data_IF_565138774176
#
_entry.id   IF_565138774176
#
_cell.length_a   1.000
_cell.length_b   1.000
_cell.length_c   1.000
_cell.angle_alpha   90.00
_cell.angle_beta   90.00
_cell.angle_gamma   90.00
#
_symmetry.space_group_name_H-M   'P 1'
#
loop_
_entity.id
_entity.type
_entity.pdbx_description
1 polymer ?
#
# COMPACT_ATOMS: atom_id res chain seq x y z
N UNK A 1 62.72 2.53 -99.56
CA UNK A 1 63.85 3.54 -100.99
C UNK A 1 64.87 2.83 -101.76
N UNK A 2 64.33 1.76 -102.77
CA UNK A 2 65.37 1.24 -103.55
C UNK A 2 66.09 1.40 -104.45
N UNK A 3 67.60 1.81 -104.70
CA UNK A 3 68.22 2.48 -105.47
C UNK A 3 69.94 1.99 -105.87
N UNK A 4 70.11 1.40 -107.24
CA UNK A 4 70.64 0.68 -107.39
C UNK A 4 72.23 0.47 -107.33
N UNK A 5 72.88 -0.29 -107.50
CA UNK A 5 74.96 0.13 -107.48
C UNK A 5 75.22 -0.05 -109.11
N UNK A 6 75.52 1.25 -109.45
CA UNK A 6 76.63 1.40 -110.78
C UNK A 6 78.10 1.04 -110.14
N UNK A 7 78.14 -0.27 -111.11
CA UNK A 7 79.27 -1.15 -111.33
C UNK A 7 80.04 -0.30 -112.63
N UNK A 8 81.50 0.05 -112.73
CA UNK A 8 82.11 0.17 -113.51
C UNK A 8 82.83 -0.41 -114.22
N UNK A 9 82.73 -0.40 -115.29
CA UNK A 9 83.30 -1.21 -116.54
C UNK A 9 84.90 -0.78 -116.31
N UNK A 10 86.10 -1.92 -116.06
CA UNK A 10 87.52 -1.28 -116.74
C UNK A 10 87.11 -1.31 -118.04
N UNK A 11 88.13 0.22 -118.73
CA UNK A 11 88.88 0.34 -119.73
C UNK A 11 89.92 -0.61 -119.73
N UNK A 12 89.93 -1.18 -120.92
CA UNK A 12 91.11 -1.77 -121.97
C UNK A 12 91.75 -0.37 -122.46
N UNK A 13 93.18 -0.44 -122.14
CA UNK A 13 94.50 0.47 -122.94
C UNK A 13 95.02 -0.58 -123.32
N UNK A 14 94.66 -0.10 -124.62
CA UNK A 14 96.35 -0.71 -125.80
C UNK A 14 97.71 -0.40 -125.36
N UNK A 15 98.65 -0.87 -125.29
CA UNK A 15 100.03 -0.94 -125.36
C UNK A 15 100.38 -0.62 -127.00
N UNK A 16 101.23 -0.02 -126.74
CA UNK A 16 101.82 0.15 -128.06
C UNK A 16 103.25 -1.00 -128.04
N UNK A 17 103.54 -1.23 -129.36
CA UNK A 17 105.00 -1.71 -129.81
C UNK A 17 106.27 -1.49 -129.05
N UNK A 18 107.01 -2.86 -128.67
CA UNK A 18 108.53 -2.41 -128.83
C UNK A 18 109.18 -3.29 -129.96
N UNK A 19 110.35 -3.16 -130.04
CA UNK A 19 111.08 -4.13 -131.46
C UNK A 19 112.16 -4.44 -130.55
N UNK A 20 112.70 -5.15 -131.70
CA UNK A 20 112.70 -6.67 -132.44
C UNK A 20 114.25 -7.07 -132.06
N UNK A 21 114.15 -8.32 -132.11
CA UNK A 21 115.17 -9.22 -132.27
C UNK A 21 115.62 -10.00 -133.74
N UNK A 22 116.18 -10.26 -134.38
CA UNK A 22 116.49 -10.62 -135.48
C UNK A 22 117.07 -12.29 -135.43
N UNK A 23 117.13 -13.07 -136.26
CA UNK A 23 117.93 -13.94 -137.08
C UNK A 23 118.06 -13.88 -138.24
N UNK A 24 118.85 -13.26 -139.32
CA UNK A 24 119.70 -14.15 -139.82
C UNK A 24 118.93 -14.97 -140.91
N UNK A 25 118.70 -15.23 -142.45
CA UNK A 25 119.75 -15.47 -143.07
C UNK A 25 119.65 -15.20 -144.38
N UNK A 26 120.98 -15.93 -145.59
CA UNK A 26 120.77 -15.89 -146.84
C UNK A 26 120.65 -14.78 -148.09
N UNK A 27 122.16 -14.57 -148.24
CA UNK A 27 122.91 -14.53 -149.81
C UNK A 27 121.83 -13.91 -150.86
N UNK A 28 123.64 -13.25 -151.84
CA UNK A 28 123.02 -12.74 -153.18
C UNK A 28 124.02 -11.51 -153.11
N UNK A 29 125.06 -11.60 -153.96
CA UNK A 29 126.36 -11.49 -154.58
C UNK A 29 126.00 -9.64 -155.40
N UNK A 30 127.23 -8.94 -154.86
CA UNK A 30 128.54 -8.63 -156.07
C UNK A 30 128.01 -8.46 -156.97
N UNK A 31 129.24 -7.60 -157.85
CA UNK A 31 128.92 -6.33 -158.33
C UNK A 31 129.05 -6.08 -159.72
N UNK A 32 128.73 -5.04 -160.42
CA UNK A 32 129.69 -4.92 -161.86
C UNK A 32 129.23 -3.20 -162.44
N UNK A 33 130.76 -2.36 -161.91
CA UNK A 33 131.38 -2.25 -162.71
C UNK A 33 130.93 -1.41 -164.23
N UNK A 34 131.73 -0.27 -163.74
CA UNK A 34 132.00 0.39 -165.39
C UNK A 34 131.61 -0.53 -167.33
N UNK A 35 131.19 0.62 -167.36
CA UNK A 35 131.30 0.68 -169.04
C UNK A 35 131.88 2.54 -169.47
N UNK A 36 133.09 2.53 -169.64
CA UNK A 36 133.45 3.49 -169.81
C UNK A 36 133.77 3.03 -171.30
N UNK A 37 133.71 3.78 -172.44
CA UNK A 37 134.30 3.41 -173.51
C UNK A 37 133.92 5.10 -174.29
N UNK A 38 135.36 5.69 -174.25
CA UNK A 38 136.10 7.10 -174.62
C UNK A 38 136.20 6.26 -175.99
N UNK A 39 136.17 6.96 -177.06
CA UNK A 39 137.00 7.53 -178.18
C UNK A 39 138.22 6.55 -178.30
N UNK A 40 138.33 6.12 -180.10
CA UNK A 40 139.38 6.19 -180.87
C UNK A 40 139.17 6.08 -182.13
N UNK A 41 138.94 6.98 -182.96
CA UNK A 41 139.71 7.24 -184.35
C UNK A 41 140.87 8.19 -183.95
N UNK A 42 141.82 7.77 -184.41
CA UNK A 42 143.07 9.01 -184.91
C UNK A 42 142.73 8.82 -186.64
N UNK A 43 142.25 9.71 -186.88
CA UNK A 43 142.91 10.09 -188.27
C UNK A 43 142.16 12.21 -188.27
N UNK A 44 143.46 13.03 -187.91
CA UNK A 44 143.93 14.18 -188.62
C UNK A 44 142.80 15.01 -188.05
N UNK A 45 143.30 15.88 -186.79
CA UNK A 45 143.08 17.68 -187.12
C UNK A 45 141.67 18.14 -185.47
N UNK A 46 143.06 18.35 -184.85
CA UNK A 46 142.56 19.84 -184.02
C UNK A 46 141.41 20.04 -182.64
N UNK A 47 142.41 20.18 -181.76
CA UNK A 47 141.32 20.55 -180.50
C UNK A 47 142.13 20.49 -179.09
N UNK A 48 142.34 21.87 -178.20
CA UNK A 48 142.58 21.52 -176.80
C UNK A 48 141.45 22.04 -175.59
N UNK A 49 140.00 21.88 -176.34
CA UNK A 49 139.27 22.92 -174.70
C UNK A 49 138.78 21.06 -174.34
N UNK A 50 138.62 20.02 -174.38
CA UNK A 50 137.97 19.01 -173.56
C UNK A 50 138.86 18.83 -172.00
N UNK A 51 139.71 19.08 -172.47
CA UNK A 51 140.75 18.32 -170.89
C UNK A 51 140.26 19.44 -170.39
N UNK A 52 140.20 21.23 -170.16
CA UNK A 52 139.80 22.14 -168.99
C UNK A 52 138.53 21.80 -168.17
N UNK A 53 137.34 21.12 -169.29
CA UNK A 53 136.05 20.97 -168.80
C UNK A 53 136.28 19.68 -167.98
N UNK A 54 136.86 18.47 -168.17
CA UNK A 54 137.09 17.49 -167.34
C UNK A 54 137.83 18.09 -165.76
N UNK A 55 138.63 18.93 -166.11
CA UNK A 55 139.05 19.05 -164.66
C UNK A 55 137.97 19.74 -163.66
N UNK A 56 137.08 20.80 -164.19
CA UNK A 56 136.82 21.74 -163.87
C UNK A 56 135.07 20.82 -163.08
N UNK A 57 134.74 19.61 -163.79
CA UNK A 57 134.25 18.74 -162.91
C UNK A 57 134.14 17.67 -162.21
N UNK A 58 136.04 17.81 -162.23
CA UNK A 58 136.73 16.79 -160.95
C UNK A 58 136.34 17.75 -159.71
N UNK A 59 136.78 19.08 -159.70
CA UNK A 59 136.76 19.70 -159.05
C UNK A 59 135.14 20.21 -158.28
N UNK A 60 134.49 20.32 -159.29
CA UNK A 60 132.98 20.29 -158.80
C UNK A 60 132.54 19.13 -158.15
N UNK A 61 132.88 18.23 -158.69
CA UNK A 61 132.64 16.97 -157.86
C UNK A 61 133.36 16.45 -156.22
N UNK A 62 134.41 17.31 -156.16
CA UNK A 62 135.26 17.22 -155.11
C UNK A 62 134.64 18.18 -154.01
N UNK A 63 134.23 18.80 -154.80
CA UNK A 63 133.82 20.45 -153.62
C UNK A 63 132.09 19.86 -153.40
N UNK A 64 131.13 18.51 -154.07
CA UNK A 64 129.95 18.19 -153.71
C UNK A 64 130.08 17.10 -152.91
N UNK A 65 131.19 16.23 -153.48
CA UNK A 65 131.46 15.17 -152.54
C UNK A 65 132.39 15.99 -150.90
N UNK A 66 133.05 16.77 -150.65
CA UNK A 66 132.75 17.56 -149.61
C UNK A 66 131.50 18.37 -148.50
N UNK A 67 130.78 18.87 -149.15
CA UNK A 67 129.41 19.07 -149.41
C UNK A 67 128.81 17.90 -148.89
N UNK A 68 128.32 16.99 -149.11
CA UNK A 68 128.38 15.81 -148.78
C UNK A 68 128.36 15.24 -148.04
N UNK A 69 129.43 15.20 -147.42
CA UNK A 69 130.32 14.76 -146.32
C UNK A 69 129.98 16.07 -145.24
N UNK A 70 129.92 16.93 -145.29
CA UNK A 70 129.98 17.52 -144.58
C UNK A 70 128.47 18.19 -144.14
N UNK A 71 127.12 17.47 -145.25
CA UNK A 71 125.81 17.52 -144.78
C UNK A 71 125.50 16.48 -143.51
N UNK A 72 126.53 15.10 -143.92
CA UNK A 72 126.29 13.90 -143.18
C UNK A 72 127.19 13.79 -141.76
N UNK A 73 128.14 14.94 -141.72
CA UNK A 73 128.63 15.19 -140.22
C UNK A 73 127.24 15.83 -139.68
N UNK A 74 127.08 16.71 -140.06
CA UNK A 74 125.92 17.90 -139.55
C UNK A 74 124.44 17.01 -139.34
N UNK A 75 124.11 16.14 -140.23
CA UNK A 75 122.86 14.95 -139.86
C UNK A 75 123.29 14.37 -138.40
N UNK A 76 124.58 13.27 -138.94
CA UNK A 76 124.41 12.69 -137.66
C UNK A 76 125.47 13.22 -136.50
N UNK A 77 125.73 14.78 -136.15
CA UNK A 77 125.79 15.03 -135.00
C UNK A 77 124.12 15.78 -134.99
N UNK A 78 123.17 16.16 -135.38
CA UNK A 78 121.85 16.14 -135.01
C UNK A 78 121.13 15.02 -134.25
N UNK A 79 121.33 14.16 -135.43
CA UNK A 79 120.86 12.80 -134.91
C UNK A 79 121.53 12.35 -133.32
N UNK A 80 122.60 12.64 -133.53
CA UNK A 80 123.16 12.40 -131.83
C UNK A 80 122.48 13.23 -130.85
N UNK A 81 122.68 14.84 -130.86
CA UNK A 81 121.50 15.51 -130.17
C UNK A 81 120.17 15.01 -129.68
N UNK A 82 119.76 14.73 -131.48
CA UNK A 82 118.45 14.30 -130.96
C UNK A 82 117.88 13.09 -130.23
N UNK A 83 119.35 11.85 -130.66
CA UNK A 83 119.14 10.98 -129.44
C UNK A 83 119.42 11.38 -127.56
N UNK A 84 119.92 12.25 -128.22
CA UNK A 84 120.58 12.51 -126.32
C UNK A 84 119.22 13.73 -125.85
N UNK A 85 118.29 14.36 -126.37
CA UNK A 85 117.75 14.85 -126.06
C UNK A 85 116.41 13.78 -125.94
N UNK A 86 115.99 13.00 -126.79
CA UNK A 86 115.82 11.87 -127.04
C UNK A 86 115.31 11.21 -125.08
N UNK A 87 116.73 10.94 -125.12
CA UNK A 87 117.21 9.71 -123.50
C UNK A 87 116.50 10.62 -122.95
N UNK A 88 117.02 12.19 -122.48
CA UNK A 88 116.65 13.61 -121.13
C UNK A 88 115.60 13.18 -121.18
N UNK A 89 114.65 13.41 -122.44
CA UNK A 89 113.33 13.82 -121.85
C UNK A 89 112.41 12.36 -121.56
N UNK A 90 112.98 10.98 -121.96
CA UNK A 90 112.39 9.51 -120.91
C UNK A 90 112.80 9.42 -119.83
N UNK A 91 114.20 10.01 -120.05
CA UNK A 91 114.69 10.14 -118.06
C UNK A 91 113.88 11.11 -117.12
N UNK A 92 113.42 12.05 -117.90
CA UNK A 92 112.28 13.18 -117.20
C UNK A 92 110.81 12.30 -117.34
N UNK A 93 110.32 11.76 -118.22
CA UNK A 93 109.51 11.20 -117.93
C UNK A 93 109.09 10.01 -116.89
N UNK A 94 110.31 9.24 -117.29
CA UNK A 94 110.62 7.86 -115.60
C UNK A 94 110.39 8.85 -114.33
N UNK A 95 110.90 9.79 -114.62
CA UNK A 95 111.11 10.34 -113.31
C UNK A 95 109.56 11.19 -112.50
N UNK A 96 109.22 11.91 -113.83
CA UNK A 96 107.71 12.49 -112.99
C UNK A 96 106.58 11.33 -113.11
N UNK A 97 107.02 10.23 -114.02
CA UNK A 97 106.24 8.86 -113.28
C UNK A 97 106.23 8.47 -112.07
N UNK A 98 107.27 8.03 -111.62
CA UNK A 98 108.02 7.43 -110.31
C UNK A 98 107.35 8.48 -109.41
N UNK A 99 107.90 9.78 -109.70
CA UNK A 99 107.12 10.93 -108.16
C UNK A 99 105.30 10.93 -108.40
N UNK A 100 105.01 10.62 -109.65
CA UNK A 100 103.31 10.62 -109.83
C UNK A 100 102.95 9.69 -109.01
N UNK A 101 103.46 8.47 -109.13
CA UNK A 101 103.12 7.10 -108.59
C UNK A 101 103.57 6.95 -106.80
N UNK A 102 104.87 7.63 -106.69
CA UNK A 102 104.47 8.09 -104.97
C UNK A 102 103.54 8.54 -104.07
N UNK A 103 103.00 9.64 -105.22
CA UNK A 103 101.99 10.31 -104.53
C UNK A 103 100.67 9.79 -104.19
N UNK A 104 100.40 8.92 -105.55
CA UNK A 104 99.33 8.03 -105.36
C UNK A 104 99.37 7.19 -104.42
N UNK A 105 100.60 6.35 -104.43
CA UNK A 105 100.88 5.53 -103.12
C UNK A 105 100.60 6.46 -101.68
N UNK A 106 100.97 7.33 -101.42
CA UNK A 106 101.07 8.35 -100.27
C UNK A 106 99.28 8.81 -99.76
N UNK A 107 98.75 9.52 -100.93
CA UNK A 107 97.36 9.60 -100.88
C UNK A 107 96.34 8.43 -101.02
N UNK A 108 96.74 7.33 -101.16
CA UNK A 108 96.39 6.06 -101.08
C UNK A 108 96.10 5.96 -99.88
N UNK A 109 97.03 5.60 -98.97
CA UNK A 109 97.59 5.52 -97.30
C UNK A 109 96.62 6.31 -96.57
N UNK A 110 96.67 7.67 -97.11
CA UNK A 110 96.09 8.49 -96.47
C UNK A 110 94.56 8.37 -96.60
N UNK A 111 93.81 8.11 -97.45
CA UNK A 111 92.95 8.00 -97.92
C UNK A 111 92.12 6.39 -97.10
N UNK A 112 92.90 6.00 -97.35
CA UNK A 112 93.05 4.38 -96.22
C UNK A 112 92.72 5.11 -94.95
N UNK A 113 93.59 5.67 -93.74
CA UNK A 113 93.73 6.11 -92.89
C UNK A 113 92.41 6.92 -92.22
N UNK A 114 91.98 7.77 -93.30
CA UNK A 114 90.70 8.68 -93.59
C UNK A 114 89.78 8.12 -93.49
N UNK A 115 89.47 7.00 -93.91
CA UNK A 115 88.06 6.28 -94.06
C UNK A 115 88.19 5.67 -92.70
N UNK A 116 89.37 4.71 -91.55
CA UNK A 116 89.36 4.58 -91.11
C UNK A 116 88.75 5.29 -89.60
N UNK A 117 89.47 6.46 -89.94
CA UNK A 117 88.74 7.50 -88.73
C UNK A 117 87.91 7.91 -89.07
N UNK A 118 87.31 7.71 -89.69
CA UNK A 118 85.35 8.39 -90.32
C UNK A 118 84.88 7.01 -89.47
N UNK A 119 85.68 6.19 -89.85
CA UNK A 119 84.89 4.78 -89.52
C UNK A 119 84.54 4.33 -87.73
N UNK A 120 86.20 5.02 -87.14
CA UNK A 120 85.68 5.13 -85.89
C UNK A 120 84.74 6.16 -84.91
N UNK A 121 84.80 7.51 -85.64
CA UNK A 121 84.40 8.26 -85.68
C UNK A 121 83.04 8.30 -85.52
N UNK A 122 82.06 7.43 -86.73
CA UNK A 122 80.90 6.81 -86.99
C UNK A 122 80.60 6.21 -85.53
N UNK A 123 81.44 5.03 -85.13
CA UNK A 123 80.97 4.37 -84.42
C UNK A 123 81.03 4.79 -82.85
N UNK A 124 81.97 5.94 -82.65
CA UNK A 124 81.99 6.67 -81.70
C UNK A 124 80.66 7.57 -81.25
N UNK A 125 80.26 8.22 -82.54
CA UNK A 125 78.67 8.97 -82.24
C UNK A 125 77.41 7.71 -82.41
N UNK A 126 77.53 6.50 -83.00
CA UNK A 126 76.69 5.44 -82.41
C UNK A 126 76.49 5.56 -81.13
N UNK A 127 77.88 4.99 -80.44
CA UNK A 127 77.38 4.80 -78.92
C UNK A 127 77.08 6.07 -78.45
N UNK A 128 77.80 7.52 -78.37
CA UNK A 128 77.51 7.96 -77.76
C UNK A 128 75.88 8.51 -78.42
N UNK A 129 75.27 8.04 -79.21
CA UNK A 129 73.81 8.52 -79.30
C UNK A 129 72.59 7.23 -78.20
N UNK A 130 73.50 6.37 -78.57
CA UNK A 130 73.01 4.90 -77.49
C UNK A 130 72.48 5.47 -75.55
N UNK A 131 73.91 5.77 -75.76
CA UNK A 131 74.20 6.84 -74.38
C UNK A 131 73.10 7.91 -73.99
N UNK A 132 73.18 8.57 -74.83
CA UNK A 132 72.39 9.84 -75.01
C UNK A 132 70.51 9.67 -74.51
N UNK A 133 69.86 8.40 -75.63
CA UNK A 133 69.14 7.78 -75.60
C UNK A 133 68.98 7.00 -74.23
N UNK A 134 69.85 6.71 -73.52
CA UNK A 134 69.56 5.46 -72.35
C UNK A 134 69.43 6.59 -70.98
N UNK A 135 70.64 7.58 -70.80
CA UNK A 135 70.10 9.09 -70.59
C UNK A 135 68.49 9.60 -70.21
N UNK A 136 68.04 9.82 -71.82
CA UNK A 136 67.26 10.59 -71.46
C UNK A 136 65.72 9.25 -71.40
N UNK A 137 65.86 8.45 -71.05
CA UNK A 137 64.86 7.19 -70.70
C UNK A 137 65.04 6.75 -69.18
N UNK A 138 66.42 6.96 -68.74
CA UNK A 138 66.68 7.21 -66.97
C UNK A 138 65.73 8.23 -66.01
N UNK A 139 66.48 9.54 -67.60
CA UNK A 139 65.86 10.27 -66.70
C UNK A 139 64.07 10.50 -66.81
N UNK A 140 63.67 9.93 -67.58
CA UNK A 140 62.11 10.05 -67.60
C UNK A 140 61.23 8.81 -67.06
N UNK A 141 61.69 7.93 -67.00
CA UNK A 141 62.17 6.87 -65.65
C UNK A 141 62.24 7.79 -64.37
N UNK A 142 63.48 8.12 -63.50
CA UNK A 142 63.34 8.70 -62.61
C UNK A 142 62.16 9.83 -62.17
N UNK A 143 61.93 10.62 -63.10
CA UNK A 143 61.06 11.62 -63.41
C UNK A 143 59.46 10.88 -62.63
N UNK A 144 58.96 9.88 -63.60
CA UNK A 144 57.99 9.02 -63.66
C UNK A 144 57.92 8.86 -61.98
N UNK A 145 58.93 7.98 -61.38
CA UNK A 145 59.06 7.56 -60.10
C UNK A 145 58.88 8.54 -58.69
N UNK A 146 59.40 9.88 -59.18
CA UNK A 146 59.07 11.07 -58.54
C UNK A 146 58.06 11.82 -58.66
N UNK A 147 57.31 11.69 -59.38
CA UNK A 147 55.93 12.18 -60.12
C UNK A 147 54.91 11.02 -58.95
N UNK A 148 55.32 10.08 -59.19
CA UNK A 148 54.15 8.49 -58.10
C UNK A 148 54.98 8.68 -56.44
N UNK A 149 56.05 8.73 -56.47
CA UNK A 149 56.04 9.39 -55.12
C UNK A 149 55.71 10.09 -54.13
N UNK A 150 55.40 11.44 -55.08
CA UNK A 150 54.89 12.99 -54.66
C UNK A 150 53.47 12.56 -54.65
N UNK A 151 52.68 11.94 -55.53
CA UNK A 151 51.04 11.28 -55.19
C UNK A 151 50.65 10.54 -54.08
N UNK A 152 51.69 9.71 -54.11
CA UNK A 152 51.41 8.78 -52.98
C UNK A 152 51.42 9.34 -51.39
N UNK A 153 52.75 10.58 -51.20
CA UNK A 153 52.96 10.95 -50.06
C UNK A 153 51.46 12.28 -49.87
N UNK A 154 51.21 13.02 -51.21
CA UNK A 154 49.79 14.16 -51.00
C UNK A 154 48.60 12.79 -50.68
N UNK A 155 48.39 11.85 -51.50
CA UNK A 155 47.41 10.94 -50.53
C UNK A 155 47.13 10.28 -49.27
N UNK A 156 48.40 10.19 -49.05
CA UNK A 156 49.19 9.80 -47.42
C UNK A 156 48.76 10.87 -46.65
N UNK A 157 49.15 12.27 -46.78
CA UNK A 157 49.16 13.39 -45.74
C UNK A 157 47.65 14.16 -46.22
N UNK A 158 46.81 13.41 -47.58
CA UNK A 158 45.43 13.57 -47.21
C UNK A 158 44.29 12.65 -46.06
N UNK A 159 45.18 11.47 -46.34
CA UNK A 159 44.23 10.32 -45.59
C UNK A 159 44.59 10.80 -43.91
N UNK A 160 45.84 11.29 -43.60
CA UNK A 160 45.98 11.64 -42.36
C UNK A 160 45.58 12.99 -41.73
N UNK A 161 45.43 13.81 -42.75
CA UNK A 161 44.40 15.00 -42.21
C UNK A 161 42.89 14.62 -42.09
N UNK A 162 42.34 13.56 -42.71
CA UNK A 162 40.81 13.31 -42.83
C UNK A 162 40.64 12.60 -40.87
N UNK A 163 41.82 11.88 -41.40
CA UNK A 163 41.93 10.82 -39.94
C UNK A 163 42.16 11.85 -38.87
N UNK A 164 43.10 12.49 -38.57
CA UNK A 164 42.80 13.27 -37.36
C UNK A 164 41.30 14.75 -37.13
N UNK A 165 40.64 14.29 -38.05
CA UNK A 165 39.84 15.71 -38.32
C UNK A 165 38.88 14.53 -37.57
N UNK A 166 38.46 13.21 -37.98
CA UNK A 166 37.66 12.46 -37.37
C UNK A 166 38.23 11.71 -36.30
N UNK A 167 39.46 12.15 -35.39
CA UNK A 167 40.08 11.64 -34.30
C UNK A 167 39.34 12.80 -33.44
N UNK A 168 39.56 13.80 -34.08
CA UNK A 168 39.31 15.40 -33.34
C UNK A 168 37.57 15.10 -32.42
N UNK A 169 36.91 15.27 -33.90
CA UNK A 169 35.39 14.84 -33.84
C UNK A 169 34.99 13.82 -33.05
N UNK A 170 35.94 12.56 -32.52
CA UNK A 170 35.20 11.38 -31.80
C UNK A 170 35.13 11.53 -30.47
N UNK A 171 37.05 12.37 -30.31
CA UNK A 171 37.34 12.91 -28.86
C UNK A 171 36.18 14.29 -28.63
N UNK A 172 35.65 15.08 -29.13
CA UNK A 172 34.87 16.08 -29.06
C UNK A 172 33.42 15.10 -28.45
N UNK A 173 33.30 14.34 -29.69
CA UNK A 173 31.50 13.59 -29.12
C UNK A 173 32.11 12.87 -27.71
N UNK A 174 33.20 12.20 -27.11
CA UNK A 174 33.57 11.48 -26.06
C UNK A 174 33.67 12.59 -24.87
N UNK A 175 33.69 13.45 -25.01
CA UNK A 175 33.93 14.43 -23.88
C UNK A 175 32.66 15.07 -23.18
N UNK A 176 32.20 15.27 -24.80
CA UNK A 176 30.29 15.60 -24.33
C UNK A 176 29.69 14.47 -23.82
N UNK A 177 29.98 13.21 -24.14
CA UNK A 177 28.94 11.91 -23.51
C UNK A 177 29.65 11.65 -22.12
N UNK A 178 30.58 11.88 -21.60
CA UNK A 178 31.42 11.91 -20.04
C UNK A 178 30.92 13.01 -19.90
N UNK A 179 30.92 13.83 -19.93
CA UNK A 179 30.05 15.18 -19.31
C UNK A 179 28.82 14.94 -18.73
N UNK A 180 27.78 14.53 -20.25
CA UNK A 180 26.21 13.55 -19.75
C UNK A 180 26.58 12.87 -18.41
N UNK A 181 27.20 11.89 -19.11
CA UNK A 181 27.05 10.77 -17.61
C UNK A 181 27.22 11.24 -16.76
N UNK A 182 28.55 12.45 -15.98
CA UNK A 182 28.86 12.85 -14.96
C UNK A 182 27.17 14.04 -14.25
N UNK A 183 26.86 14.50 -15.29
CA UNK A 183 25.42 15.01 -14.89
C UNK A 183 24.37 14.21 -14.55
N UNK A 184 24.17 13.08 -15.46
CA UNK A 184 23.44 12.04 -14.91
C UNK A 184 23.22 10.94 -13.51
N UNK A 185 24.88 11.13 -13.00
CA UNK A 185 25.68 10.64 -11.89
C UNK A 185 25.02 11.44 -10.64
N UNK A 186 25.35 12.87 -10.81
CA UNK A 186 25.32 13.86 -9.78
C UNK A 186 23.68 14.29 -9.76
N UNK A 187 22.58 14.22 -10.85
CA UNK A 187 21.38 14.18 -10.56
C UNK A 187 20.33 12.89 -9.66
N UNK A 188 21.00 11.58 -10.45
CA UNK A 188 20.82 9.92 -9.79
C UNK A 188 21.11 9.98 -8.10
N UNK A 189 22.71 10.60 -7.82
CA UNK A 189 22.64 10.91 -6.13
C UNK A 189 21.77 11.62 -5.80
N UNK A 190 21.55 13.06 -6.21
CA UNK A 190 20.83 13.75 -5.50
C UNK A 190 19.43 13.43 -5.09
N UNK A 191 18.54 12.58 -6.11
CA UNK A 191 17.58 11.96 -5.70
C UNK A 191 17.42 10.41 -5.21
N UNK A 192 18.63 9.81 -5.24
CA UNK A 192 18.55 8.51 -4.27
C UNK A 192 19.32 9.69 -2.62
N UNK A 193 19.72 10.60 -2.05
CA UNK A 193 19.90 11.45 -1.39
C UNK A 193 18.25 11.79 -0.86
N UNK A 194 17.69 12.04 -1.64
CA UNK A 194 16.07 12.76 -1.59
C UNK A 194 15.42 11.71 -1.30
N UNK A 195 15.13 10.36 -1.58
CA UNK A 195 15.01 9.64 -1.31
C UNK A 195 14.93 8.65 -0.28
N UNK A 196 16.39 8.57 0.32
CA UNK A 196 17.08 8.26 1.66
C UNK A 196 16.33 8.94 2.97
N UNK A 197 15.98 10.53 2.88
CA UNK A 197 15.36 11.68 3.43
C UNK A 197 14.04 11.04 3.55
N UNK A 198 13.04 10.95 2.71
CA UNK A 198 12.20 10.19 2.75
C UNK A 198 11.66 9.17 3.20
N UNK A 199 12.56 8.19 2.94
CA UNK A 199 12.12 7.02 3.77
C UNK A 199 12.64 7.02 5.21
N UNK A 200 13.76 7.96 5.94
CA UNK A 200 13.78 7.97 7.06
C UNK A 200 12.88 8.86 7.91
N UNK A 201 12.08 10.10 6.47
CA UNK A 201 11.28 10.40 7.73
C UNK A 201 9.39 9.43 7.75
N UNK A 202 9.51 8.60 6.98
CA UNK A 202 8.45 7.84 7.10
C UNK A 202 8.60 6.72 8.03
N UNK A 203 10.21 6.36 8.39
CA UNK A 203 10.30 5.44 9.39
C UNK A 203 10.10 6.01 10.74
N UNK A 204 10.13 7.53 10.76
CA UNK A 204 10.70 7.97 12.55
C UNK A 204 8.83 8.42 12.55
N UNK A 205 8.35 8.28 11.19
CA UNK A 205 6.05 8.64 11.32
C UNK A 205 6.16 7.32 11.77
N UNK A 206 6.44 6.51 11.53
CA UNK A 206 5.96 5.28 11.82
C UNK A 206 6.68 4.65 13.24
N UNK A 207 7.54 4.73 13.68
CA UNK A 207 7.97 4.44 14.77
C UNK A 207 7.01 5.18 15.85
N UNK A 208 7.06 6.52 15.45
CA UNK A 208 5.72 7.29 16.39
C UNK A 208 4.73 7.13 16.87
N UNK A 209 3.50 6.93 15.56
CA UNK A 209 2.74 5.96 15.35
C UNK A 209 2.69 4.65 16.45
N UNK A 210 3.75 3.65 16.07
CA UNK A 210 3.84 2.52 16.46
C UNK A 210 3.91 2.69 18.63
N UNK A 211 4.93 4.10 18.72
CA UNK A 211 4.64 4.38 20.06
C UNK A 211 3.59 4.75 20.93
N UNK A 212 2.87 5.68 20.09
CA UNK A 212 1.41 5.95 20.52
C UNK A 212 0.59 4.74 20.39
N UNK A 213 0.63 4.13 19.26
CA UNK A 213 -0.36 2.87 19.48
C UNK A 213 -0.23 1.58 20.87
N UNK A 214 1.02 1.82 21.10
CA UNK A 214 1.72 0.87 22.65
C UNK A 214 1.38 1.53 23.51
N UNK A 215 0.96 2.68 23.36
CA UNK A 215 0.80 3.60 24.99
C UNK A 215 -1.08 3.47 25.05
N UNK A 216 -1.71 3.50 23.90
CA UNK A 216 -2.44 3.43 23.94
C UNK A 216 -3.61 2.20 24.35
N UNK A 217 -2.98 0.83 24.10
CA UNK A 217 -3.12 -0.74 23.93
C UNK A 217 -2.85 -0.57 25.98
N UNK A 218 -1.66 0.05 26.42
CA UNK A 218 -1.53 0.17 27.75
C UNK A 218 -2.17 0.84 28.72
N UNK A 219 -2.61 1.92 28.32
CA UNK A 219 -3.96 2.62 28.80
C UNK A 219 -5.26 2.05 28.68
N UNK A 220 -5.46 1.39 27.87
CA UNK A 220 -6.71 0.37 27.78
C UNK A 220 -6.65 -0.59 28.69
N UNK A 221 -5.41 -1.26 28.54
CA UNK A 221 -5.54 -2.33 29.98
C UNK A 221 -5.79 -1.67 30.90
N UNK A 222 -5.52 -0.49 31.47
CA UNK A 222 -5.41 -0.19 32.98
C UNK A 222 -6.85 -0.05 33.04
N UNK A 223 -7.16 1.05 31.93
CA UNK A 223 -8.84 1.45 32.20
C UNK A 223 -9.51 -0.32 32.54
N UNK A 224 -9.45 -1.12 31.24
CA UNK A 224 -10.43 -2.62 31.55
C UNK A 224 -9.58 -3.37 33.13
N UNK A 225 -8.65 -3.01 33.78
CA UNK A 225 -8.63 -3.17 35.13
C UNK A 225 -9.22 -2.23 36.25
N UNK A 226 -9.02 -1.26 35.66
CA UNK A 226 -9.99 -0.23 36.78
C UNK A 226 -11.50 -0.48 36.98
N UNK A 227 -11.98 -1.00 35.71
CA UNK A 227 -13.30 -1.25 35.29
C UNK A 227 -13.83 -2.47 35.90
N UNK A 228 -12.72 -3.29 35.68
CA UNK A 228 -13.09 -4.46 36.84
C UNK A 228 -13.11 -4.50 38.00
N UNK A 229 -12.20 -3.39 38.88
CA UNK A 229 -11.86 -3.00 39.64
C UNK A 229 -13.45 -2.24 40.23
N UNK A 230 -13.32 -1.76 39.96
CA UNK A 230 -15.47 -1.14 39.89
C UNK A 230 -16.56 -2.11 39.79
N UNK A 231 -16.63 -2.71 39.25
CA UNK A 231 -17.27 -3.98 39.01
C UNK A 231 -17.56 -5.02 40.46
N UNK A 232 -16.48 -5.38 40.93
CA UNK A 232 -16.00 -6.06 41.90
C UNK A 232 -16.57 -5.00 43.10
N UNK A 233 -16.20 -3.78 43.74
CA UNK A 233 -16.66 -3.09 44.51
C UNK A 233 -17.73 -3.24 44.23
N UNK A 234 -18.76 -2.47 43.41
CA UNK A 234 -20.37 -2.26 43.08
C UNK A 234 -21.02 -3.70 43.28
N UNK A 235 -20.93 -5.00 43.19
CA UNK A 235 -21.25 -6.01 43.75
C UNK A 235 -21.08 -6.58 44.90
N UNK A 236 -19.87 -5.89 45.59
CA UNK A 236 -19.59 -5.93 46.62
C UNK A 236 -20.79 -5.06 48.16
N UNK A 237 -20.81 -3.81 47.11
CA UNK A 237 -21.45 -2.79 47.84
C UNK A 237 -23.13 -3.35 47.89
N UNK A 238 -23.54 -4.05 46.58
CA UNK A 238 -24.94 -4.84 46.24
C UNK A 238 -24.82 -5.83 47.45
N UNK A 239 -23.70 -6.45 47.67
CA UNK A 239 -24.14 -7.81 48.35
C UNK A 239 -24.89 -7.01 50.23
N UNK A 240 -23.74 -6.41 50.39
CA UNK A 240 -23.68 -5.50 51.87
C UNK A 240 -24.80 -4.83 51.57
N UNK A 241 -25.56 -4.25 51.02
CA UNK A 241 -27.11 -3.65 50.87
C UNK A 241 -28.25 -4.27 51.33
N UNK A 242 -28.24 -5.60 50.07
CA UNK A 242 -28.60 -6.68 50.54
C UNK A 242 -28.72 -7.62 51.55
N UNK A 243 -27.92 -7.55 52.04
CA UNK A 243 -27.30 -8.34 53.62
C UNK A 243 -27.56 -7.27 54.29
N UNK A 244 -28.00 -6.29 54.41
CA UNK A 244 -27.84 -5.33 54.99
C UNK A 244 -29.67 -5.24 55.56
N UNK A 245 -30.84 -5.40 54.31
CA UNK A 245 -31.75 -5.10 54.16
C UNK A 245 -32.45 -6.69 54.78
N UNK A 246 -32.17 -7.45 54.25
CA UNK A 246 -32.41 -8.42 54.67
C UNK A 246 -32.01 -9.02 56.25
N UNK A 247 -30.88 -8.66 57.04
CA UNK A 247 -30.84 -8.04 58.33
C UNK A 247 -31.87 -7.40 59.37
N UNK A 248 -32.14 -5.73 58.45
CA UNK A 248 -32.50 -5.50 59.14
C UNK A 248 -33.90 -5.83 58.90
N UNK A 249 -34.77 -5.39 58.05
CA UNK A 249 -36.32 -5.94 58.03
C UNK A 249 -36.86 -7.29 58.46
N UNK A 250 -35.43 -8.31 58.30
CA UNK A 250 -35.56 -9.60 59.37
C UNK A 250 -35.47 -9.61 60.95
N UNK A 251 -34.87 -8.86 61.29
CA UNK A 251 -35.30 -8.75 62.63
C UNK A 251 -36.44 -7.81 63.30
N UNK A 252 -36.65 -6.66 62.49
CA UNK A 252 -37.83 -5.85 62.53
C UNK A 252 -39.14 -6.50 62.71
N UNK A 253 -38.90 -7.40 61.85
CA UNK A 253 -40.30 -8.33 61.21
C UNK A 253 -40.75 -9.07 62.59
N UNK A 254 -39.07 -10.15 63.29
CA UNK A 254 -39.62 -10.76 64.04
C UNK A 254 -39.75 -10.16 65.30
N UNK A 255 -39.01 -8.83 65.54
CA UNK A 255 -39.50 -8.05 67.04
C UNK A 255 -41.37 -7.70 66.85
N UNK A 256 -41.97 -7.39 65.85
CA UNK A 256 -43.14 -6.69 65.53
C UNK A 256 -44.27 -7.86 65.13
N UNK A 257 -43.80 -9.08 65.35
CA UNK A 257 -44.43 -10.36 65.25
C UNK A 257 -43.97 -10.71 67.08
N UNK A 258 -43.41 -10.79 67.85
CA UNK A 258 -43.09 -10.63 68.88
C UNK A 258 -44.00 -10.20 69.91
N UNK A 259 -44.16 -8.88 68.98
CA UNK A 259 -45.09 -7.37 69.74
C UNK A 259 -46.48 -7.99 69.82
N UNK A 260 -46.79 -8.25 68.23
CA UNK A 260 -48.29 -8.82 68.25
C UNK A 260 -48.88 -9.96 68.73
N UNK A 261 -47.74 -10.56 69.07
CA UNK A 261 -48.15 -11.94 69.64
C UNK A 261 -48.59 -11.62 70.86
N UNK A 262 -47.66 -10.93 72.20
CA UNK A 262 -47.66 -10.45 73.12
C UNK A 262 -49.28 -9.27 73.12
N UNK A 263 -49.27 -8.79 72.22
CA UNK A 263 -50.60 -8.34 72.50
C UNK A 263 -52.18 -9.03 72.15
N UNK A 264 -51.70 -10.20 71.53
CA UNK A 264 -53.14 -10.81 71.34
C UNK A 264 -52.85 -11.64 72.53
N UNK A 265 -51.84 -12.58 73.05
CA UNK A 265 -52.14 -12.71 74.58
C UNK A 265 -53.04 -11.65 75.63
N UNK A 266 -52.36 -10.50 75.54
CA UNK A 266 -52.80 -9.92 76.42
C UNK A 266 -54.12 -8.71 76.14
N UNK A 267 -54.85 -9.06 75.15
CA UNK A 267 -56.13 -9.22 74.70
C UNK A 267 -56.71 -10.17 75.12
N UNK A 268 -56.66 -11.46 75.21
CA UNK A 268 -57.32 -12.94 75.82
C UNK A 268 -57.31 -12.61 77.13
N UNK A 269 -56.11 -12.05 77.57
CA UNK A 269 -56.39 -12.16 79.49
C UNK A 269 -57.13 -10.82 79.64
N UNK A 270 -57.10 -9.61 79.13
CA UNK A 270 -58.27 -8.58 79.15
C UNK A 270 -59.86 -9.03 78.83
N UNK A 271 -60.21 -10.09 78.06
CA UNK A 271 -61.53 -10.92 77.24
C UNK A 271 -61.85 -11.67 78.81
N UNK A 272 -60.99 -12.57 79.35
CA UNK A 272 -61.35 -13.15 80.41
C UNK A 272 -61.70 -12.41 81.75
N UNK A 273 -60.89 -11.40 82.11
CA UNK A 273 -61.21 -10.40 83.20
C UNK A 273 -62.48 -9.79 82.99
N UNK A 274 -63.23 -9.27 81.85
CA UNK A 274 -64.42 -8.76 81.18
C UNK A 274 -65.09 -9.58 81.38
N UNK A 275 -65.31 -10.74 80.86
CA UNK A 275 -66.20 -11.93 80.88
C UNK A 275 -66.18 -12.14 82.56
N UNK A 276 -65.31 -12.21 83.32
CA UNK A 276 -65.55 -12.25 84.91
C UNK A 276 -66.08 -11.53 85.21
N UNK A 277 -66.18 -10.13 85.29
CA UNK A 277 -66.51 -8.65 85.76
C UNK A 277 -67.96 -8.81 84.75
N UNK A 278 -68.75 -9.75 83.71
CA UNK A 278 -69.92 -9.36 83.38
C UNK A 278 -70.93 -10.57 84.67
N UNK A 279 -70.19 -11.57 85.03
CA UNK A 279 -70.52 -13.11 85.47
C UNK A 279 -71.09 -11.99 86.86
N UNK A 280 -69.71 -11.86 87.35
CA UNK A 280 -70.26 -10.38 88.80
C UNK A 280 -71.20 -9.54 88.65
N UNK A 281 -71.61 -9.05 87.71
CA UNK A 281 -72.58 -7.73 87.79
C UNK A 281 -73.49 -8.48 87.20
N UNK A 282 -74.10 -9.40 86.42
CA UNK A 282 -75.01 -10.32 87.08
C UNK A 282 -75.62 -10.84 88.19
N UNK A 283 -74.36 -11.27 88.64
CA UNK A 283 -74.85 -11.78 90.40
C UNK A 283 -75.12 -11.05 91.10
N UNK A 284 -74.53 -9.57 91.03
CA UNK A 284 -74.86 -7.98 91.96
C UNK A 284 -76.25 -7.60 91.26
N UNK A 285 -77.06 -8.21 90.15
CA UNK A 285 -77.99 -7.86 89.27
C UNK A 285 -79.29 -8.56 90.44
N UNK A 286 -79.03 -9.92 90.34
CA UNK A 286 -79.76 -10.94 90.86
C UNK A 286 -79.64 -10.48 92.88
N UNK A 287 -78.57 -10.28 93.13
CA UNK A 287 -78.87 -9.75 94.93
C UNK A 287 -79.62 -8.19 94.88
N UNK A 288 -79.01 -7.15 93.66
CA UNK A 288 -80.66 -5.93 93.66
C UNK A 288 -81.49 -6.02 93.67
N UNK A 289 -82.22 -7.63 93.06
CA UNK A 289 -83.83 -7.39 93.10
C UNK A 289 -84.00 -7.70 94.14
N UNK A 290 -83.36 -8.13 95.09
CA UNK A 290 -84.02 -8.44 96.31
C UNK A 290 -84.63 -7.01 97.01
N UNK A 291 -83.57 -5.97 96.59
CA UNK A 291 -83.77 -4.68 97.52
C UNK A 291 -85.23 -4.36 97.35
N UNK A 292 -85.97 -4.42 96.34
CA UNK A 292 -87.52 -3.92 96.42
C UNK A 292 -88.37 -4.32 97.15
N UNK A 293 -87.82 -6.13 97.17
CA UNK A 293 -89.11 -6.76 98.18
C UNK A 293 -88.38 -6.19 99.91
N UNK A 294 -87.28 -6.44 100.17
CA UNK A 294 -87.12 -6.24 101.18
C UNK A 294 -87.62 -4.41 101.58
N UNK A 295 -87.77 -3.64 101.07
CA UNK A 295 -88.42 -2.26 100.69
C UNK A 295 -89.98 -2.71 101.01
N UNK A 296 -90.60 -3.06 100.07
CA UNK A 296 -92.18 -3.53 100.39
C UNK A 296 -92.37 -4.00 101.56
N UNK A 297 -91.63 -5.12 102.47
CA UNK A 297 -91.17 -5.67 103.70
C UNK A 297 -91.56 -5.01 104.86
N UNK A 298 -90.41 -3.60 104.94
CA UNK A 298 -90.48 -2.67 105.45
C UNK A 298 -91.96 -1.74 105.64
N UNK A 299 -92.38 -1.47 104.31
CA UNK A 299 -93.35 -0.61 104.33
C UNK A 299 -94.50 -1.48 105.27
N UNK A 300 -94.96 -2.84 104.61
CA UNK A 300 -95.95 -3.59 105.38
C UNK A 300 -95.87 -3.58 106.90
N UNK A 301 -95.03 -3.74 107.52
CA UNK A 301 -94.28 -3.94 108.80
C UNK A 301 -94.75 -2.31 109.65
N UNK A 302 -93.96 -1.46 108.69
CA UNK A 302 -95.00 -0.10 109.31
C UNK A 302 -96.55 0.27 109.17
N UNK A 303 -97.25 -0.19 108.25
CA UNK A 303 -98.30 -0.25 108.25
C UNK A 303 -99.39 -1.32 109.26
N UNK A 304 -98.36 -2.28 109.40
CA UNK A 304 -99.01 -3.12 110.69
C UNK A 304 -98.57 -2.36 112.21
N UNK A 305 -97.89 -2.08 112.27
CA UNK A 305 -97.19 -1.04 113.44
C UNK A 305 -98.17 -0.58 113.51
N UNK A 306 -98.59 0.52 112.71
CA UNK A 306 -99.74 1.89 112.67
C UNK A 306 -100.79 1.23 113.12
N UNK A 307 -101.58 -0.29 112.43
CA UNK A 307 -102.58 -0.33 112.76
C UNK A 307 -102.63 -0.97 114.44
N UNK A 308 -101.99 -1.12 114.58
CA UNK A 308 -101.62 -2.64 115.85
C UNK A 308 -101.72 -1.24 117.04
N UNK A 309 -101.00 0.06 116.85
CA UNK A 309 -100.99 1.27 117.44
C UNK A 309 -102.64 1.99 117.45
N UNK A 310 -102.87 1.97 116.96
CA UNK A 310 -104.42 2.77 116.32
C UNK A 310 -105.08 1.39 117.09
N UNK A 311 -105.26 0.94 117.20
CA UNK A 311 -106.17 -0.50 117.98
C UNK A 311 -105.73 -0.33 119.58
N UNK A 312 -104.44 -0.63 120.30
CA UNK A 312 -104.25 -0.08 121.50
C UNK A 312 -104.74 1.15 121.80
N UNK A 313 -104.63 2.51 121.07
CA UNK A 313 -105.40 3.66 121.34
C UNK A 313 -106.44 3.69 121.60
N UNK A 314 -107.09 2.74 120.38
CA UNK A 314 -109.06 2.63 120.97
C UNK A 314 -109.25 1.73 122.05
N UNK A 315 -108.34 0.75 122.37
CA UNK A 315 -108.57 -0.13 124.01
C UNK A 315 -108.24 0.71 125.29
N UNK A 316 -107.39 1.80 124.33
CA UNK A 316 -107.14 2.75 126.05
C UNK A 316 -108.11 3.26 126.37
N UNK A 317 -108.52 4.27 124.90
CA UNK A 317 -110.14 4.97 125.24
C UNK A 317 -111.27 4.46 125.62
N UNK A 318 -111.07 2.87 125.75
CA UNK A 318 -112.27 2.28 126.15
C UNK A 318 -112.09 2.01 127.58
N UNK A 319 -110.66 1.64 127.96
CA UNK A 319 -110.27 1.52 129.74
C UNK A 319 -110.79 2.71 130.33
N UNK A 320 -110.25 3.84 129.61
CA UNK A 320 -110.62 4.83 130.20
C UNK A 320 -111.65 5.65 130.73
N UNK A 321 -112.70 5.24 129.56
CA UNK A 321 -113.85 5.23 130.10
C UNK A 321 -115.03 4.41 130.89
N UNK A 322 -114.26 2.90 131.13
CA UNK A 322 -114.87 1.68 131.85
C UNK A 322 -114.61 2.17 133.68
N UNK A 323 -113.14 3.28 133.51
CA UNK A 323 -112.19 3.16 134.90
C UNK A 323 -113.43 4.08 135.15
N UNK A 324 -113.72 5.30 134.52
CA UNK A 324 -114.80 6.36 135.18
C UNK A 324 -115.72 6.10 135.54
N UNK A 325 -116.27 5.10 135.16
CA UNK A 325 -117.59 4.94 135.05
C UNK A 325 -117.51 4.00 136.11
N UNK A 326 -116.65 2.80 136.55
CA UNK A 326 -116.33 2.06 137.98
C UNK A 326 -115.54 3.28 139.03
N UNK A 327 -115.30 4.53 138.50
CA UNK A 327 -115.45 5.66 139.93
C UNK A 327 -116.64 6.08 140.02
N UNK A 328 -117.20 6.15 139.01
CA UNK A 328 -118.38 6.78 139.40
C UNK A 328 -119.48 6.00 140.32
N UNK A 329 -119.48 4.59 140.03
CA UNK A 329 -120.15 3.48 140.52
C UNK A 329 -119.52 3.78 142.14
N UNK A 330 -118.43 3.72 142.10
CA UNK A 330 -117.61 3.85 143.68
C UNK A 330 -117.89 4.90 144.41
N UNK A 331 -118.30 6.19 143.89
CA UNK A 331 -119.04 7.30 144.31
C UNK A 331 -119.95 7.24 145.01
N UNK A 332 -121.07 6.73 143.60
CA UNK A 332 -122.54 6.22 144.15
C UNK A 332 -122.99 5.30 145.53
N UNK A 333 -121.71 4.05 145.22
CA UNK A 333 -121.89 3.39 146.40
C UNK A 333 -121.33 4.17 147.78
N UNK A 334 -120.37 4.65 148.02
CA UNK A 334 -119.93 5.58 148.97
C UNK A 334 -121.15 6.42 149.23
N UNK A 335 -121.59 6.98 148.55
CA UNK A 335 -122.75 7.62 148.79
C UNK A 335 -123.81 7.55 149.40
N UNK A 336 -123.82 6.17 149.08
CA UNK A 336 -125.45 4.98 149.83
C UNK A 336 -125.30 4.79 150.96
N UNK A 337 -124.05 4.37 151.01
CA UNK A 337 -123.24 3.92 152.38
C UNK A 337 -123.16 5.05 153.28
N UNK A 338 -122.77 5.96 153.35
CA UNK A 338 -122.95 7.26 154.07
C UNK A 338 -124.37 7.16 154.55
N UNK A 339 -125.26 7.46 153.64
CA UNK A 339 -126.75 7.72 154.07
C UNK A 339 -127.16 6.44 154.88
N UNK A 340 -126.74 5.17 154.57
CA UNK A 340 -127.28 4.26 155.45
C UNK A 340 -126.25 4.17 157.00
N UNK A 341 -125.29 4.76 157.14
CA UNK A 341 -124.31 4.91 157.81
C UNK A 341 -125.09 5.90 159.36
N UNK A 342 -125.50 6.99 158.52
CA UNK A 342 -126.50 7.99 159.73
C UNK A 342 -127.84 7.95 159.91
N UNK A 343 -128.07 6.92 159.09
CA UNK A 343 -129.50 6.16 159.97
C UNK A 343 -129.17 4.95 160.76
N UNK A 344 -128.50 4.64 160.46
CA UNK A 344 -127.59 3.91 162.17
C UNK A 344 -127.42 4.13 163.62
N UNK A 345 -127.27 5.32 163.74
CA UNK A 345 -126.81 5.93 165.08
C UNK A 345 -127.97 6.08 166.19
N UNK A 346 -129.04 5.71 165.76
CA UNK A 346 -130.57 6.30 166.17
C UNK A 346 -131.21 4.51 167.69
N UNK A 347 -130.52 3.76 166.35
CA UNK A 347 -131.57 2.07 166.95
C UNK A 347 -130.44 0.63 167.50
N UNK A 348 -130.36 0.84 168.50
CA UNK A 348 -129.70 -0.76 169.03
C UNK A 348 -129.33 -0.44 170.38
N UNK A 349 -130.82 -0.85 171.61
CA UNK A 349 -130.71 -1.37 173.04
C UNK A 349 -130.09 -0.20 173.99
N UNK A 350 -131.34 -0.19 175.41
CA UNK A 350 -131.55 -1.02 176.84
C UNK A 350 -132.37 -1.25 177.68
N UNK A 351 -133.44 -1.16 177.14
CA UNK A 351 -134.60 -2.69 177.76
C UNK A 351 -135.20 -2.97 176.56
N UNK A 352 -134.54 -3.22 175.34
CA UNK A 352 -135.58 -2.49 174.07
C UNK A 352 -134.88 -2.32 173.24
N UNK A 353 -134.99 -3.85 172.76
CA UNK A 353 -134.90 -4.10 171.06
C UNK A 353 -136.22 -4.11 170.26
N UNK A 354 -137.41 -3.25 170.79
CA UNK A 354 -138.57 -3.09 169.94
C UNK A 354 -137.96 -2.93 168.30
N UNK A 355 -138.72 -3.49 167.26
CA UNK A 355 -139.49 -4.22 167.17
C UNK A 355 -139.65 -4.69 165.65
N UNK A 356 -140.29 -6.12 166.04
CA UNK A 356 -141.84 -6.71 165.42
C UNK A 356 -142.24 -5.29 164.48
N UNK A 357 -142.61 -5.85 163.06
CA UNK A 357 -143.19 -5.43 162.24
C UNK A 357 -142.96 -5.80 160.68
N UNK A 358 -143.57 -7.14 160.47
CA UNK A 358 -144.91 -6.97 159.89
C UNK A 358 -144.94 -6.50 158.73
N UNK A 359 -145.98 -6.53 157.86
CA UNK A 359 -145.99 -6.46 156.22
C UNK A 359 -146.87 -5.27 155.83
N UNK A 360 -146.55 -5.42 154.17
CA UNK A 360 -147.03 -5.91 153.72
C UNK A 360 -146.88 -6.10 152.08
N UNK A 361 -147.24 -6.85 151.23
CA UNK A 361 -148.15 -6.83 150.24
C UNK A 361 -147.46 -6.13 148.56
N UNK A 362 -146.88 -6.45 147.61
CA UNK A 362 -147.68 -6.60 146.48
C UNK A 362 -148.34 -5.49 145.95
N UNK A 363 -148.15 -4.84 144.64
CA UNK A 363 -149.14 -6.03 143.92
C UNK A 363 -148.30 -5.37 141.97
N UNK A 364 -148.76 -6.72 141.52
CA UNK A 364 -148.97 -6.22 140.32
C UNK A 364 -147.81 -6.28 139.06
N UNK A 365 -147.92 -7.37 138.49
CA UNK A 365 -148.69 -6.96 136.62
C UNK A 365 -148.20 -6.06 136.22
N UNK A 366 -147.50 -5.69 134.83
CA UNK A 366 -148.00 -6.72 133.72
C UNK A 366 -147.13 -6.10 132.62
N UNK A 367 -147.27 -7.15 131.58
CA UNK A 367 -148.26 -6.51 130.36
C UNK A 367 -146.81 -5.53 129.61
N UNK A 368 -146.17 -5.75 129.13
CA UNK A 368 -145.86 -6.38 127.16
C UNK A 368 -144.59 -6.15 126.86
N UNK A 369 -144.41 -6.78 125.61
CA UNK A 369 -144.64 -6.66 124.38
C UNK A 369 -143.88 -4.77 123.54
N UNK A 370 -143.02 -4.79 122.84
CA UNK A 370 -143.28 -5.42 121.07
C UNK A 370 -142.05 -5.31 120.38
N UNK A 371 -141.88 -6.42 119.64
CA UNK A 371 -142.76 -6.15 118.34
C UNK A 371 -141.81 -5.45 117.42
N UNK A 372 -141.31 -5.85 115.91
CA UNK A 372 -140.71 -5.36 114.87
C UNK A 372 -139.54 -4.87 115.09
N UNK A 373 -138.46 -5.27 113.96
CA UNK A 373 -139.12 -5.75 112.27
C UNK A 373 -137.29 -5.93 111.59
N UNK A 374 -137.21 -7.66 111.64
CA UNK A 374 -137.15 -7.83 109.83
C UNK A 374 -135.49 -6.78 109.21
N UNK A 375 -135.27 -7.31 107.83
CA UNK A 375 -134.99 -8.71 107.79
C UNK A 375 -133.76 -8.90 106.94
N UNK A 376 -133.73 -10.24 106.05
CA UNK A 376 -132.93 -10.02 104.93
C UNK A 376 -131.88 -9.96 104.60
N UNK A 377 -130.85 -11.03 104.40
CA UNK A 377 -131.21 -12.13 102.80
C UNK A 377 -129.79 -12.93 102.54
N UNK A 378 -130.02 -13.90 102.71
CA UNK A 378 -130.04 -15.03 101.30
C UNK A 378 -127.83 -15.51 101.55
N UNK A 379 -127.46 -16.18 101.23
CA UNK A 379 -128.16 -17.95 100.25
C UNK A 379 -127.49 -19.25 101.16
N UNK A 380 -127.80 -19.63 101.05
CA UNK A 380 -127.23 -21.19 100.16
C UNK A 380 -127.57 -21.01 98.71
N UNK A 381 -126.93 -21.93 97.88
CA UNK A 381 -126.46 -23.64 97.76
C UNK A 381 -125.62 -23.54 96.54
N UNK A 382 -125.22 -25.08 96.11
CA UNK A 382 -125.40 -26.10 96.47
C UNK A 382 -123.86 -26.94 96.61
N UNK A 383 -123.52 -28.27 97.01
CA UNK A 383 -123.96 -29.09 96.82
C UNK A 383 -123.60 -29.91 95.83
N UNK A 384 -122.37 -31.25 95.49
CA UNK A 384 -122.38 -32.01 94.03
C UNK A 384 -122.24 -31.20 92.78
N UNK A 385 -121.57 -32.19 91.63
CA UNK A 385 -120.32 -33.45 91.86
C UNK A 385 -119.42 -33.11 90.44
N UNK A 386 -118.17 -34.05 90.59
CA UNK A 386 -117.42 -33.90 89.95
C UNK A 386 -117.69 -34.21 88.05
N UNK A 387 -117.67 -33.45 87.00
CA UNK A 387 -117.88 -34.09 85.72
C UNK A 387 -116.21 -34.37 85.11
N UNK A 388 -115.61 -35.61 85.85
CA UNK A 388 -114.25 -36.18 85.26
C UNK A 388 -114.84 -36.96 84.28
N UNK A 389 -114.93 -36.68 83.01
CA UNK A 389 -115.52 -36.98 81.72
C UNK A 389 -114.53 -37.07 80.95
N UNK A 390 -114.40 -38.26 80.31
CA UNK A 390 -113.49 -38.85 78.90
C UNK A 390 -113.32 -37.94 78.17
N UNK A 391 -112.41 -36.88 76.95
CA UNK A 391 -113.16 -35.68 76.04
C UNK A 391 -113.35 -36.72 74.88
N UNK A 392 -112.56 -38.39 74.76
CA UNK A 392 -112.69 -38.96 72.93
C UNK A 392 -113.65 -39.98 73.34
N UNK A 393 -114.59 -40.57 74.26
CA UNK A 393 -115.32 -41.70 74.71
C UNK A 393 -116.58 -40.85 75.32
N UNK A 394 -116.45 -39.77 76.06
CA UNK A 394 -117.66 -38.80 77.02
C UNK A 394 -117.94 -40.11 78.25
N UNK A 395 -117.55 -41.02 78.26
CA UNK A 395 -117.48 -41.42 79.73
C UNK A 395 -117.02 -40.66 81.08
N UNK A 396 -118.14 -40.62 81.85
CA UNK A 396 -118.35 -40.59 83.63
C UNK A 396 -116.99 -41.41 84.31
N UNK A 397 -116.87 -40.75 84.76
CA UNK A 397 -115.97 -41.64 85.88
C UNK A 397 -116.50 -40.82 87.16
N UNK A 398 -116.68 -41.44 88.20
CA UNK A 398 -116.84 -41.05 89.79
C UNK A 398 -115.73 -40.47 90.21
N UNK A 399 -113.88 -40.75 90.12
CA UNK A 399 -112.59 -40.22 91.10
C UNK A 399 -111.76 -39.79 89.80
N UNK A 400 -111.06 -39.10 89.97
CA UNK A 400 -109.83 -38.39 89.32
C UNK A 400 -108.38 -39.65 89.30
N UNK A 401 -108.44 -40.55 90.35
CA UNK A 401 -107.76 -41.74 89.76
C UNK A 401 -108.72 -42.96 88.70
N UNK A 402 -109.95 -43.23 88.82
CA UNK A 402 -110.78 -43.82 87.68
C UNK A 402 -110.30 -43.36 86.23
N UNK A 403 -110.43 -41.49 86.33
CA UNK A 403 -110.28 -40.72 84.98
C UNK A 403 -108.89 -41.26 84.23
N UNK A 404 -107.66 -41.37 85.39
CA UNK A 404 -106.22 -41.34 84.75
C UNK A 404 -106.09 -42.70 84.32
N UNK A 405 -106.36 -43.87 84.82
CA UNK A 405 -106.40 -45.07 83.92
C UNK A 405 -106.74 -44.99 83.02
N UNK A 406 -108.29 -44.34 82.65
CA UNK A 406 -109.03 -44.53 81.50
C UNK A 406 -108.18 -42.99 80.25
N UNK A 407 -108.26 -42.38 80.76
CA UNK A 407 -107.15 -41.33 79.31
C UNK A 407 -106.20 -41.91 78.91
N UNK A 408 -105.12 -42.69 80.15
CA UNK A 408 -103.89 -43.81 79.44
C UNK A 408 -104.59 -44.68 78.72
N UNK A 409 -105.35 -45.41 78.55
CA UNK A 409 -106.07 -46.38 77.47
C UNK A 409 -107.03 -45.47 76.36
N UNK A 410 -107.61 -44.59 76.22
CA UNK A 410 -107.78 -43.50 75.48
C UNK A 410 -107.58 -42.74 74.29
N UNK A 411 -105.86 -42.62 74.78
CA UNK A 411 -105.13 -41.70 74.36
C UNK A 411 -104.02 -42.53 72.81
N UNK A 412 -104.18 -43.71 72.81
CA UNK A 412 -103.57 -44.33 72.02
C UNK A 412 -104.05 -44.12 70.34
#
# INVERSE_FOLDING_TARGET
MSGPPWKSQPCEMVQPSGGPAGDQDVLGEEPSLGKAAMLHLPSEQGAPETFQRCLEENQELRDAIRQSNQMLRECCEELQRFQGSQREEKEFLMQRFQEARRLVERLSLEKLDLRRQREQALQEVEHLKRCQQQMAEDKASVKAQVTSLLGELQESQSRLEAATKERQALEGRARAASEQARQLESEREALQQQHNVQVDQLRMQTQSMEAALRMERQAASEEKRKLAQLQVAYHQLFQEYDNHIKSSMGMQLEDLKQQLQQAEEALVAKQEVIDKLKEEAEQHKIVMETVPVLKAQADIYKTDFQAEREAREKLAEKKELLQEQLEQLQRDYSRLKASCQESARIEDMRKRHVEVSQPPLAPASAHHSFHLALPSQRRSPPEEPPDFCCPKCQYQAPDMDTLQIHVMECIE
#
